data_IF_919921372752
#
_entry.id   IF_919921372752
#
_cell.length_a   1.000
_cell.length_b   1.000
_cell.length_c   1.000
_cell.angle_alpha   90.00
_cell.angle_beta   90.00
_cell.angle_gamma   90.00
#
_symmetry.space_group_name_H-M   'P 1'
#
loop_
_entity.id
_entity.type
_entity.pdbx_description
1 polymer ?
#
# COMPACT_ATOMS: atom_id res chain seq x y z
N UNK A 1 3.57 -13.35 16.93
CA UNK A 1 2.18 -12.94 16.05
C UNK A 1 3.21 -12.76 15.05
N UNK A 2 2.35 -12.76 13.94
CA UNK A 2 2.67 -12.76 12.73
C UNK A 2 2.91 -11.10 12.56
N UNK A 3 3.63 -10.91 12.00
CA UNK A 3 4.13 -9.40 10.68
C UNK A 3 3.24 -9.23 9.88
N UNK A 4 2.68 -7.82 10.15
CA UNK A 4 1.65 -6.96 9.45
C UNK A 4 2.07 -6.21 8.36
N UNK A 5 2.26 -6.29 7.12
CA UNK A 5 2.42 -5.95 5.82
C UNK A 5 1.76 -5.23 4.79
N UNK A 6 1.88 -3.95 4.80
CA UNK A 6 1.22 -3.00 3.50
C UNK A 6 1.43 -3.09 2.31
N UNK A 7 0.37 -3.18 1.83
CA UNK A 7 0.75 -3.31 0.14
C UNK A 7 0.74 -2.11 -0.54
N UNK A 8 1.68 -1.44 -0.80
CA UNK A 8 1.56 -0.49 -1.76
C UNK A 8 1.07 -0.90 -3.26
N UNK A 9 0.47 -0.10 -3.81
CA UNK A 9 -0.07 -0.70 -4.89
C UNK A 9 -0.48 0.40 -6.30
N UNK A 10 0.08 0.53 -7.54
CA UNK A 10 0.09 1.16 -8.83
C UNK A 10 -1.70 0.94 -9.21
N UNK A 11 -1.90 2.24 -9.36
CA UNK A 11 -3.16 2.20 -9.69
C UNK A 11 -3.40 2.64 -11.19
N UNK A 12 -2.78 3.84 -11.42
CA UNK A 12 -3.18 4.48 -12.28
C UNK A 12 -3.04 3.78 -14.16
N UNK A 13 -4.00 3.64 -14.61
CA UNK A 13 -3.85 3.55 -16.40
C UNK A 13 -4.52 1.83 -15.95
N UNK A 14 -4.70 1.16 -14.95
CA UNK A 14 -5.59 -0.31 -14.71
C UNK A 14 -6.75 0.07 -14.22
N UNK A 15 -7.96 -0.83 -14.58
CA UNK A 15 -9.11 -1.24 -14.43
C UNK A 15 -9.16 -1.58 -12.68
N UNK A 16 -10.71 -1.58 -12.31
CA UNK A 16 -10.85 -2.06 -11.12
C UNK A 16 -10.57 -3.55 -10.82
N UNK A 17 -10.95 -4.28 -11.77
CA UNK A 17 -10.81 -5.49 -12.10
C UNK A 17 -9.30 -6.09 -11.60
N UNK A 18 -8.10 -5.30 -12.84
CA UNK A 18 -6.97 -5.38 -12.25
C UNK A 18 -6.49 -4.93 -11.38
N UNK A 19 -6.64 -3.97 -10.93
CA UNK A 19 -6.59 -3.70 -9.14
C UNK A 19 -6.67 -5.33 -8.22
N UNK A 20 -8.14 -5.45 -7.91
CA UNK A 20 -8.15 -6.51 -7.54
C UNK A 20 -7.10 -7.68 -7.80
N UNK A 21 -6.86 -7.83 -8.89
CA UNK A 21 -6.16 -9.24 -9.06
C UNK A 21 -5.29 -9.33 -8.54
N UNK A 22 -4.68 -8.16 -9.04
CA UNK A 22 -2.70 -7.67 -8.21
C UNK A 22 -3.32 -7.72 -7.19
N UNK A 23 -4.17 -7.13 -6.27
CA UNK A 23 -3.89 -7.23 -4.60
C UNK A 23 -4.09 -8.78 -4.06
N UNK A 24 -5.12 -9.35 -4.85
CA UNK A 24 -4.93 -10.74 -4.12
C UNK A 24 -4.27 -11.74 -4.60
N UNK A 25 -3.02 -11.22 -5.61
CA UNK A 25 -2.09 -12.45 -5.81
C UNK A 25 -1.24 -11.29 -4.67
N UNK A 26 -0.71 -10.62 -4.35
CA UNK A 26 0.44 -10.12 -3.49
C UNK A 26 -0.33 -10.10 -1.75
N UNK A 27 -1.70 -10.46 -1.90
CA UNK A 27 -2.52 -11.00 -0.23
C UNK A 27 -1.78 -12.36 -0.03
N UNK A 28 -1.79 -13.12 -1.41
CA UNK A 28 -1.48 -14.88 -1.05
C UNK A 28 -0.10 -14.72 -1.07
N UNK A 29 1.02 -14.26 -1.88
CA UNK A 29 2.56 -14.12 -1.36
C UNK A 29 2.69 -14.08 -0.43
N UNK A 30 2.08 -12.95 0.85
CA UNK A 30 2.49 -12.27 1.67
C UNK A 30 1.76 -13.47 2.82
N UNK A 31 1.13 -14.01 2.59
CA UNK A 31 0.31 -15.21 3.73
C UNK A 31 1.03 -16.13 3.44
N UNK A 32 1.65 -16.87 2.32
CA UNK A 32 2.71 -17.79 1.95
C UNK A 32 3.68 -17.61 2.67
N UNK A 33 4.15 -16.52 2.73
CA UNK A 33 5.51 -16.30 3.81
C UNK A 33 5.06 -16.25 5.29
N UNK A 34 3.87 -16.77 5.95
CA UNK A 34 3.57 -16.44 7.26
C UNK A 34 3.21 -15.30 7.83
N UNK A 35 2.74 -13.81 7.07
CA UNK A 35 2.61 -12.66 7.11
C UNK A 35 1.06 -12.40 7.00
N UNK A 36 0.42 -11.45 7.71
CA UNK A 36 -0.50 -10.87 7.57
C UNK A 36 -1.04 -9.07 6.80
N UNK A 37 -1.81 -9.90 5.86
CA UNK A 37 -1.93 -8.09 5.15
C UNK A 37 -2.44 -7.35 6.14
N UNK A 38 -1.64 -5.79 6.06
CA UNK A 38 -2.11 -4.75 6.87
C UNK A 38 -3.99 -4.41 5.94
N UNK A 39 -5.11 -4.27 6.62
CA UNK A 39 -5.65 -3.73 5.68
C UNK A 39 -5.56 -2.31 5.59
N UNK A 40 -5.32 -1.73 4.38
CA UNK A 40 -5.72 -0.02 3.72
C UNK A 40 -6.82 0.15 3.42
N UNK A 41 -7.61 -0.76 3.15
CA UNK A 41 -9.04 -0.17 2.21
C UNK A 41 -9.53 1.35 2.98
N UNK A 42 -9.65 2.29 2.62
CA UNK A 42 -10.42 3.45 3.15
C UNK A 42 -12.06 3.21 2.45
N UNK A 43 -12.80 3.87 2.98
CA UNK A 43 -14.07 3.92 2.71
C UNK A 43 -13.89 5.87 2.21
N UNK A 44 -13.23 5.86 0.62
CA UNK A 44 -13.98 7.17 0.07
C UNK A 44 -15.00 7.72 0.01
N UNK A 45 -15.92 7.11 0.48
CA UNK A 45 -17.05 7.95 -0.22
C UNK A 45 -17.60 7.99 0.95
N UNK A 46 -17.38 7.87 2.17
CA UNK A 46 -17.93 7.93 3.32
C UNK A 46 -17.64 9.65 3.60
N UNK A 47 -18.88 10.78 4.40
CA UNK A 47 -19.05 12.13 4.35
C UNK A 47 -17.65 12.39 5.29
N UNK A 48 -16.78 11.91 5.85
CA UNK A 48 -15.63 12.34 6.47
C UNK A 48 -14.60 12.92 5.79
N UNK A 49 -14.93 11.91 3.96
CA UNK A 49 -13.92 12.64 3.53
C UNK A 49 -14.41 13.42 2.24
N UNK A 50 -15.35 13.87 2.56
CA UNK A 50 -16.02 15.10 1.14
C UNK A 50 -15.78 16.40 2.10
N UNK A 51 -14.89 17.01 0.84
CA UNK A 51 -15.12 18.29 0.50
C UNK A 51 -13.29 18.43 0.84
N UNK A 52 -12.36 17.20 0.59
CA UNK A 52 -10.83 17.19 0.38
C UNK A 52 -10.30 18.19 -0.35
N UNK A 53 -9.10 18.49 -0.42
CA UNK A 53 -8.86 19.20 -1.66
C UNK A 53 -7.71 18.73 -2.73
N UNK A 54 -6.96 17.65 -1.91
CA UNK A 54 -6.33 16.86 -2.77
C UNK A 54 -6.39 15.35 -1.80
N UNK A 55 -7.21 14.50 -2.76
CA UNK A 55 -7.58 13.38 -2.34
C UNK A 55 -6.17 12.10 -2.05
N UNK A 56 -5.71 12.06 -3.28
CA UNK A 56 -4.26 11.30 -3.11
C UNK A 56 -3.26 12.11 -2.35
N UNK A 57 -3.39 12.79 -1.81
CA UNK A 57 -2.27 13.39 -0.86
C UNK A 57 -2.70 12.90 0.11
N UNK A 58 -4.03 13.02 0.54
CA UNK A 58 -4.86 12.60 1.55
C UNK A 58 -4.63 10.99 1.91
N UNK A 59 -4.72 10.06 1.12
CA UNK A 59 -4.52 8.81 0.62
C UNK A 59 -3.42 8.28 1.21
N UNK A 60 -2.33 9.40 0.61
CA UNK A 60 -1.14 8.84 1.37
C UNK A 60 -0.83 9.50 2.33
N UNK A 61 -1.28 10.16 2.93
CA UNK A 61 -0.90 10.47 4.63
C UNK A 61 -1.57 9.99 5.23
N UNK A 62 -2.85 8.97 4.83
CA UNK A 62 -3.51 7.79 5.68
C UNK A 62 -2.44 6.35 5.62
N UNK A 63 -1.74 6.33 4.62
CA UNK A 63 -0.71 4.96 4.29
C UNK A 63 0.42 5.44 4.96
N UNK A 64 0.94 6.54 5.27
CA UNK A 64 2.32 6.39 6.53
C UNK A 64 1.83 6.39 7.30
N UNK A 65 0.71 6.57 8.12
CA UNK A 65 -0.12 6.51 9.39
C UNK A 65 -0.12 5.30 9.73
N UNK A 66 -0.53 3.94 8.71
CA UNK A 66 -0.28 3.18 9.29
C UNK A 66 1.33 2.35 9.03
N UNK A 67 1.89 3.06 7.89
CA UNK A 67 3.10 2.67 7.97
C UNK A 67 4.18 3.15 9.45
N UNK A 68 3.19 4.11 9.87
CA UNK A 68 4.53 4.85 11.19
C UNK A 68 3.77 3.99 12.31
N UNK A 69 2.18 3.35 12.45
CA UNK A 69 1.84 3.27 13.75
C UNK A 69 1.50 1.89 13.64
N UNK A 70 1.44 0.61 12.61
CA UNK A 70 1.09 -0.92 12.54
C UNK A 70 1.82 -1.49 11.85
N UNK A 71 2.47 -1.07 10.50
CA UNK A 71 3.53 -2.13 9.82
C UNK A 71 4.40 -2.67 10.10
N UNK A 72 4.79 -3.49 9.77
CA UNK A 72 5.94 -4.74 10.30
C UNK A 72 7.27 -4.14 8.86
N UNK A 73 6.37 -4.00 7.66
CA UNK A 73 6.91 -3.46 6.51
C UNK A 73 5.88 -2.90 5.69
N UNK A 74 6.74 -2.96 4.19
CA UNK A 74 5.69 -2.68 3.12
C UNK A 74 5.74 -3.23 2.02
N UNK A 75 4.83 -3.67 1.03
CA UNK A 75 5.24 -5.08 0.00
C UNK A 75 5.19 -4.54 -1.74
N UNK A 76 5.68 -4.06 -2.17
CA UNK A 76 5.43 -2.97 -3.28
C UNK A 76 5.68 -3.69 -4.47
N UNK A 77 4.42 -3.77 -5.23
CA UNK A 77 3.83 -4.20 -6.45
C UNK A 77 4.68 -3.76 -7.78
N UNK A 78 4.52 -4.66 -8.25
CA UNK A 78 5.41 -4.43 -10.19
C UNK A 78 4.63 -3.03 -10.45
N UNK A 79 5.52 -2.31 -10.95
CA UNK A 79 5.10 -0.84 -11.40
C UNK A 79 5.55 -0.20 -10.66
N UNK A 80 5.45 0.10 -9.04
CA UNK A 80 5.53 0.94 -8.35
C UNK A 80 6.89 2.09 -8.68
N UNK A 81 8.26 1.89 -9.67
CA UNK A 81 8.67 2.64 -9.35
C UNK A 81 7.91 4.08 -10.38
N UNK A 82 7.30 3.52 -11.43
CA UNK A 82 6.12 4.71 -12.00
C UNK A 82 4.84 5.36 -11.44
N UNK A 83 4.79 4.72 -10.45
CA UNK A 83 3.92 5.25 -9.26
C UNK A 83 4.03 6.50 -8.41
N UNK A 84 3.64 7.47 -8.49
CA UNK A 84 3.87 8.59 -7.23
C UNK A 84 4.42 8.27 -5.97
N UNK A 85 2.95 7.75 -5.64
CA UNK A 85 2.51 7.84 -4.17
C UNK A 85 3.45 6.55 -3.74
N UNK A 86 3.25 5.12 -4.17
CA UNK A 86 4.70 4.53 -3.88
C UNK A 86 5.53 4.50 -3.67
N UNK A 87 6.43 5.33 -4.54
CA UNK A 87 7.77 6.09 -5.06
C UNK A 87 7.40 6.98 -3.34
N UNK A 88 6.90 7.65 -3.49
CA UNK A 88 7.07 8.10 -1.87
C UNK A 88 6.87 7.52 -0.93
N UNK A 89 5.97 6.31 -0.88
CA UNK A 89 5.81 5.44 -0.18
C UNK A 89 7.28 4.74 0.58
N UNK A 90 7.89 4.06 -0.76
CA UNK A 90 8.99 3.29 -0.77
C UNK A 90 10.60 4.28 -0.18
N UNK A 91 10.22 5.97 -0.74
CA UNK A 91 11.68 6.40 -0.09
C UNK A 91 11.55 6.78 1.51
N UNK A 92 10.38 6.94 1.74
CA UNK A 92 9.82 7.07 3.27
C UNK A 92 10.96 6.19 4.16
N UNK A 93 9.90 4.90 3.44
CA UNK A 93 10.61 3.50 4.37
C UNK A 93 12.33 3.34 4.48
N UNK A 94 12.58 3.77 3.06
CA UNK A 94 14.27 3.24 2.68
C UNK A 94 14.40 4.64 4.28
N UNK A 95 14.16 6.14 3.86
CA UNK A 95 14.58 7.06 5.14
C UNK A 95 14.29 6.65 6.79
N UNK A 96 13.37 6.19 6.81
CA UNK A 96 13.48 5.60 8.19
C UNK A 96 12.89 4.42 8.37
N UNK A 97 14.05 3.58 7.76
CA UNK A 97 14.01 1.99 8.07
C UNK A 97 13.26 1.28 8.19
N UNK A 98 11.93 1.53 7.84
CA UNK A 98 11.18 0.44 7.71
C UNK A 98 10.93 -0.82 6.53
N UNK A 99 11.34 -1.67 6.57
CA UNK A 99 11.25 -3.24 5.89
C UNK A 99 10.95 -3.00 4.99
N UNK A 100 11.42 -3.41 3.65
CA UNK A 100 10.37 -3.20 2.27
C UNK A 100 10.83 -4.33 1.16
N UNK A 101 9.83 -4.99 0.78
CA UNK A 101 8.99 -6.38 0.18
C UNK A 101 9.03 -6.19 -1.07
N UNK A 102 9.47 -7.00 -2.26
CA UNK A 102 8.73 -6.18 -3.24
C UNK A 102 8.41 -7.84 -4.45
N UNK A 103 7.47 -7.61 -5.24
CA UNK A 103 6.72 -8.42 -5.95
C UNK A 103 7.69 -9.18 -6.90
N UNK A 104 7.69 -10.35 -6.72
CA UNK A 104 8.61 -10.83 -7.66
C UNK A 104 7.89 -11.18 -9.16
N UNK A 105 9.37 -11.02 -10.37
CA UNK A 105 8.90 -11.69 -11.44
C UNK A 105 8.46 -13.04 -12.08
#
# INVERSE_FOLDING_TARGET
MKKQVLISQPMKGLTEAQIRANRQEAVEQIESLGCEVLDSVFDYESLEYTGLKNKPLFYLAKSFELIASKADGVYFLKGWQEARGCRLEHDACIAYGVPVYYESN
#
